data_IF_972891930409
#
_entry.id   IF_972891930409
#
_cell.length_a   1.000
_cell.length_b   1.000
_cell.length_c   1.000
_cell.angle_alpha   90.00
_cell.angle_beta   90.00
_cell.angle_gamma   90.00
#
_symmetry.space_group_name_H-M   'P 1'
#
loop_
_entity.id
_entity.type
_entity.pdbx_description
1 polymer ?
#
# COMPACT_ATOMS: atom_id res chain seq x y z
N UNK A 1 -2.41 8.44 -23.40
CA UNK A 1 -2.21 9.12 -22.41
C UNK A 1 -1.85 8.81 -20.63
N UNK A 2 -0.90 8.80 -20.58
CA UNK A 2 -0.74 7.94 -19.48
C UNK A 2 -1.43 8.44 -18.32
N UNK A 3 -2.21 7.07 -17.52
CA UNK A 3 -1.96 7.64 -15.90
C UNK A 3 -1.30 7.49 -14.69
N UNK A 4 -0.40 8.79 -14.93
CA UNK A 4 0.56 8.85 -14.17
C UNK A 4 0.50 8.88 -12.21
N UNK A 5 -0.90 8.93 -12.19
CA UNK A 5 -1.37 8.48 -10.59
C UNK A 5 -1.42 7.14 -10.38
N UNK A 6 -1.51 6.07 -11.23
CA UNK A 6 -0.95 4.70 -11.22
C UNK A 6 0.49 4.58 -10.74
N UNK A 7 1.29 5.15 -11.33
CA UNK A 7 2.94 5.11 -10.92
C UNK A 7 2.82 6.17 -9.23
N UNK A 8 2.17 7.25 -9.33
CA UNK A 8 2.60 7.50 -7.65
C UNK A 8 2.02 6.90 -6.60
N UNK A 9 0.31 6.58 -6.68
CA UNK A 9 -0.11 5.69 -5.92
C UNK A 9 0.60 3.91 -5.47
N UNK A 10 0.64 3.74 -6.89
CA UNK A 10 1.44 2.24 -6.74
C UNK A 10 3.09 2.48 -5.92
N UNK A 11 3.73 3.29 -6.19
CA UNK A 11 4.71 3.27 -5.43
C UNK A 11 4.96 4.18 -4.16
N UNK A 12 4.05 5.17 -4.01
CA UNK A 12 3.98 5.46 -1.92
C UNK A 12 3.22 3.73 -1.82
N UNK A 13 2.36 3.62 -1.82
CA UNK A 13 1.43 2.26 -1.56
C UNK A 13 2.66 0.93 -1.03
N UNK A 14 3.23 0.91 -1.66
CA UNK A 14 4.56 -0.27 -1.77
C UNK A 14 5.25 0.15 -0.62
N UNK A 15 5.78 1.27 -0.74
CA UNK A 15 6.86 2.11 0.28
C UNK A 15 6.57 2.20 1.65
N UNK A 16 4.96 2.37 2.09
CA UNK A 16 3.95 3.02 2.78
C UNK A 16 4.07 1.19 3.87
N UNK A 17 3.66 0.10 2.96
CA UNK A 17 3.46 -1.43 3.56
C UNK A 17 4.79 -1.87 4.16
N UNK A 18 6.05 -2.21 3.74
CA UNK A 18 6.57 -2.60 4.62
C UNK A 18 7.07 -1.50 5.89
N UNK A 19 6.57 -0.17 5.92
CA UNK A 19 7.07 0.68 7.26
C UNK A 19 6.05 0.33 8.11
N UNK A 20 4.58 0.12 7.70
CA UNK A 20 3.42 -0.11 8.65
C UNK A 20 3.74 -2.02 9.43
N UNK A 21 3.98 -2.65 8.04
CA UNK A 21 4.63 -3.87 8.67
C UNK A 21 5.65 -4.44 10.13
N UNK A 22 6.70 -2.89 9.49
CA UNK A 22 7.93 -3.08 10.49
C UNK A 22 7.10 -2.37 12.17
N UNK A 23 6.36 -1.04 12.13
CA UNK A 23 5.60 -0.69 12.82
C UNK A 23 4.81 -1.34 13.67
N UNK A 24 4.10 -2.78 12.82
CA UNK A 24 3.10 -3.91 14.18
C UNK A 24 4.13 -4.66 14.05
N UNK A 25 5.66 -4.66 14.04
CA UNK A 25 6.27 -6.07 14.33
C UNK A 25 5.58 -7.30 13.75
N UNK A 26 5.52 -7.20 12.33
CA UNK A 26 5.80 -8.44 11.53
C UNK A 26 7.23 -9.00 11.29
N UNK A 27 7.31 -10.15 10.99
CA UNK A 27 8.42 -10.92 11.02
C UNK A 27 9.33 -10.38 9.93
N UNK A 28 10.80 -9.78 10.17
CA UNK A 28 11.67 -9.36 9.63
C UNK A 28 11.87 -10.14 8.49
N UNK A 29 11.88 -11.47 8.03
CA UNK A 29 12.27 -12.42 7.09
C UNK A 29 10.76 -11.92 6.15
N UNK A 30 9.76 -11.71 6.37
CA UNK A 30 8.91 -11.74 5.42
C UNK A 30 8.66 -10.91 5.12
N UNK A 31 8.93 -9.40 5.67
CA UNK A 31 8.81 -8.06 5.31
C UNK A 31 10.37 -7.91 3.95
N UNK A 32 11.28 -8.67 4.31
CA UNK A 32 12.64 -8.81 3.60
C UNK A 32 12.00 -9.30 2.33
N UNK A 33 11.20 -10.79 2.31
CA UNK A 33 10.84 -11.37 1.51
C UNK A 33 9.84 -10.57 0.35
N UNK A 34 9.31 -9.27 1.04
CA UNK A 34 8.46 -8.51 0.17
C UNK A 34 7.01 -8.68 0.04
N UNK A 35 6.97 -9.75 0.59
CA UNK A 35 5.23 -10.33 0.87
C UNK A 35 4.07 -9.57 1.45
N UNK A 36 4.86 -8.62 2.42
CA UNK A 36 3.86 -7.24 2.82
C UNK A 36 3.43 -6.42 1.47
N UNK A 37 4.88 -6.19 0.68
CA UNK A 37 4.33 -5.51 -1.03
C UNK A 37 3.83 -5.49 -1.56
N UNK A 38 3.38 -6.71 -2.28
CA UNK A 38 2.91 -6.76 -3.18
C UNK A 38 1.52 -6.75 -3.37
N UNK A 39 0.61 -6.58 -2.30
CA UNK A 39 -0.69 -6.34 -2.19
C UNK A 39 -1.16 -5.06 -2.17
N UNK A 40 0.04 -3.99 -1.02
CA UNK A 40 -0.20 -3.01 -1.54
C UNK A 40 0.12 -1.69 -2.56
N UNK A 41 0.84 -2.86 -3.40
CA UNK A 41 1.24 -2.43 -5.09
C UNK A 41 -0.02 -2.30 -5.91
N UNK A 42 -1.14 -3.55 -5.72
CA UNK A 42 -2.19 -3.89 -6.44
C UNK A 42 -3.43 -2.78 -5.72
N UNK A 43 -2.96 -2.58 -4.51
CA UNK A 43 -3.82 -1.49 -3.96
C UNK A 43 -3.82 0.28 -4.44
N UNK A 44 -2.67 0.39 -4.15
CA UNK A 44 -2.31 1.57 -5.08
C UNK A 44 -2.45 1.19 -6.76
N UNK A 45 -2.06 0.41 -7.42
CA UNK A 45 -2.59 1.18 -8.68
C UNK A 45 -4.44 1.04 -8.90
N UNK A 46 -5.19 0.14 -8.19
CA UNK A 46 -6.02 0.48 -7.77
C UNK A 46 -6.88 1.97 -7.36
N UNK A 47 -6.33 2.25 -6.48
CA UNK A 47 -6.38 3.72 -6.14
C UNK A 47 -6.04 4.83 -7.27
N UNK A 48 -4.94 4.70 -7.78
CA UNK A 48 -4.39 5.63 -8.92
C UNK A 48 -5.59 5.23 -10.20
N UNK A 49 -6.11 4.05 -10.61
CA UNK A 49 -7.15 4.34 -11.31
C UNK A 49 -8.54 4.92 -11.11
N UNK A 50 -9.00 5.17 -9.99
CA UNK A 50 -10.20 5.12 -9.62
C UNK A 50 -10.67 6.45 -8.66
N UNK A 51 -9.30 7.00 -7.85
CA UNK A 51 -9.53 7.85 -6.81
C UNK A 51 -8.45 8.76 -7.28
N UNK A 52 -9.29 9.97 -7.24
CA UNK A 52 -8.91 11.91 -7.75
C UNK A 52 -7.57 11.81 -6.61
N UNK A 53 -6.54 12.20 -7.02
CA UNK A 53 -4.87 12.92 -6.53
C UNK A 53 -5.78 13.99 -5.80
N UNK A 54 -5.79 14.11 -4.44
CA UNK A 54 -6.54 14.73 -3.33
C UNK A 54 -6.36 14.73 -2.16
N UNK A 55 -6.48 15.41 -1.15
CA UNK A 55 -5.87 14.86 0.73
C UNK A 55 -6.61 13.83 1.14
N UNK A 56 -8.08 13.86 0.34
CA UNK A 56 -8.78 12.34 0.55
C UNK A 56 -8.54 11.42 -0.02
N UNK A 57 -8.11 11.26 -0.92
CA UNK A 57 -7.27 10.03 -1.98
C UNK A 57 -6.10 9.71 -1.43
N UNK A 58 -5.36 10.27 -0.81
CA UNK A 58 -4.10 10.12 -0.20
C UNK A 58 -4.43 9.71 1.05
N UNK A 59 -5.56 9.78 1.94
CA UNK A 59 -6.34 9.49 2.93
C UNK A 59 -6.56 7.88 2.49
N UNK A 60 -7.44 7.55 1.73
CA UNK A 60 -7.69 6.10 1.05
C UNK A 60 -6.62 5.24 1.00
N UNK A 61 -5.63 6.31 0.54
CA UNK A 61 -4.56 4.68 -0.11
C UNK A 61 -3.84 4.50 0.90
N UNK A 62 -3.53 5.98 2.28
CA UNK A 62 -3.18 5.09 3.28
C UNK A 62 -3.47 4.44 4.52
N UNK A 63 -4.69 4.51 4.79
CA UNK A 63 -6.01 4.07 5.41
C UNK A 63 -6.23 2.15 4.84
N UNK A 64 -6.36 2.24 3.52
CA UNK A 64 -6.84 1.33 3.29
C UNK A 64 -5.37 -0.03 2.73
N UNK A 65 -3.76 1.21 2.77
CA UNK A 65 -2.81 -0.01 2.92
C UNK A 65 -2.59 -0.69 4.29
N UNK A 66 -3.00 0.03 5.27
CA UNK A 66 -2.81 -0.48 6.84
C UNK A 66 -4.03 -1.39 7.00
N UNK A 67 -5.33 -1.20 6.42
CA UNK A 67 -6.39 -2.12 6.81
C UNK A 67 -5.76 -3.51 6.47
N UNK A 68 -5.73 -3.65 4.88
CA UNK A 68 -4.85 -4.96 4.03
C UNK A 68 -3.89 -5.71 4.36
N UNK A 69 -2.58 -4.74 5.79
CA UNK A 69 -1.53 -4.97 5.80
C UNK A 69 -2.33 -5.79 7.50
N UNK A 70 -3.37 -5.12 8.20
CA UNK A 70 -3.96 -5.71 8.93
C UNK A 70 -4.65 -7.08 9.25
N UNK A 71 -5.89 -6.75 7.55
CA UNK A 71 -6.10 -7.96 7.46
C UNK A 71 -5.33 -9.39 6.93
N UNK A 72 -4.50 -9.19 6.61
CA UNK A 72 -3.21 -9.98 6.09
C UNK A 72 -2.58 -10.98 7.44
N UNK A 73 -2.77 -10.28 8.39
CA UNK A 73 -1.57 -10.45 9.78
C UNK A 73 -2.99 -11.29 10.81
N UNK A 74 -4.17 -11.00 10.28
CA UNK A 74 -4.79 -11.97 10.81
C UNK A 74 -5.03 -13.66 10.62
N UNK A 75 -4.52 -14.06 9.48
CA UNK A 75 -3.68 -15.13 8.40
C UNK A 75 -3.55 -16.33 9.25
#
# INVERSE_FOLDING_TARGET
>A
MGHPEILYFSAISTALSPFFAWCLRYPDEEINEGIWGYNAVLYGIACGMLVPVSVSGIAVLIVGTLEMLLLMGFR
#
